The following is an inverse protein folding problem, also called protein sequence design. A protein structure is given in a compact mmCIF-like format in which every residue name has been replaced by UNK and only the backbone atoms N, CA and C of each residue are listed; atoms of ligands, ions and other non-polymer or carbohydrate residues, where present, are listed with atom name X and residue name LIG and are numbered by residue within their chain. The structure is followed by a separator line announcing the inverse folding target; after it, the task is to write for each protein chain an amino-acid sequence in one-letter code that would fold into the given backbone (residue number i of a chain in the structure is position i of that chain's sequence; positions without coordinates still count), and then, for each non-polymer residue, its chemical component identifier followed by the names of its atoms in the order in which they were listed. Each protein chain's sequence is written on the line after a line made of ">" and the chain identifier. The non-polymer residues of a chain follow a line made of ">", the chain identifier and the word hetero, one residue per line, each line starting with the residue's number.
data_IF_373165346812
#
_entry.id   IF_373165346812
#
_cell.length_a   1.000
_cell.length_b   1.000
_cell.length_c   1.000
_cell.angle_alpha   90.00
_cell.angle_beta   90.00
_cell.angle_gamma   90.00
#
_symmetry.space_group_name_H-M   'P 1'
#
loop_
_entity.id
_entity.type
_entity.pdbx_description
1 polymer ?
#
# COMPACT_ATOMS: atom_id res chain seq x y z
N UNK A 1 2.05 -7.40 20.87
CA UNK A 1 2.75 -6.21 20.87
C UNK A 1 4.26 -6.45 20.39
N UNK A 2 5.02 -5.80 19.62
CA UNK A 2 6.29 -6.43 19.12
C UNK A 2 7.30 -6.21 20.31
N UNK A 3 7.83 -6.77 21.11
CA UNK A 3 8.87 -6.15 22.40
C UNK A 3 9.92 -5.99 21.96
N UNK A 4 10.27 -4.78 22.56
CA UNK A 4 11.59 -3.76 22.11
C UNK A 4 11.23 -3.30 21.04
N UNK A 5 10.04 -2.81 20.61
CA UNK A 5 10.10 -2.42 18.61
C UNK A 5 10.55 -1.20 18.91
N UNK A 6 10.58 -0.16 19.98
CA UNK A 6 10.98 1.13 19.86
C UNK A 6 12.61 1.58 20.23
N UNK A 7 13.33 0.61 20.74
CA UNK A 7 14.80 0.34 20.93
C UNK A 7 15.53 0.12 19.19
N UNK A 8 14.68 -0.33 18.35
CA UNK A 8 15.26 -0.39 17.15
C UNK A 8 14.77 0.49 16.13
N UNK A 9 14.01 1.39 16.66
CA UNK A 9 14.07 2.78 15.48
C UNK A 9 14.91 4.18 15.59
N UNK A 10 13.98 4.88 14.32
CA UNK A 10 14.89 5.96 14.23
C UNK A 10 14.82 6.99 15.52
N UNK A 11 15.95 7.21 16.31
CA UNK A 11 15.93 8.26 17.46
C UNK A 11 15.41 9.50 17.01
N UNK A 12 15.24 9.89 16.35
CA UNK A 12 14.74 11.23 15.95
C UNK A 12 13.15 10.95 15.62
N UNK A 13 12.76 10.18 15.04
CA UNK A 13 11.10 9.57 15.13
C UNK A 13 10.60 9.81 16.39
N UNK A 14 11.98 8.60 17.44
CA UNK A 14 10.82 8.70 18.82
C UNK A 14 11.27 9.55 20.12
N UNK A 15 11.81 10.36 19.36
CA UNK A 15 12.18 12.04 20.56
C UNK A 15 11.25 12.70 20.24
N UNK A 16 10.39 13.11 18.57
CA UNK A 16 9.49 13.90 18.41
C UNK A 16 8.01 13.26 18.45
N UNK A 17 7.76 11.69 18.73
CA UNK A 17 6.72 11.07 18.92
C UNK A 17 6.27 11.29 20.34
N UNK A 18 4.74 11.57 20.94
CA UNK A 18 4.63 11.45 22.13
C UNK A 18 4.25 10.03 22.30
N UNK A 19 4.23 9.16 21.30
CA UNK A 19 4.35 7.38 21.39
C UNK A 19 5.03 7.01 20.49
N UNK A 20 6.15 6.61 21.03
CA UNK A 20 7.06 5.93 20.61
C UNK A 20 7.26 5.10 19.68
N UNK A 21 6.11 4.07 19.74
CA UNK A 21 5.84 3.21 19.22
C UNK A 21 4.85 3.32 17.71
N UNK A 22 4.23 4.19 17.53
CA UNK A 22 3.79 4.73 16.20
C UNK A 22 4.99 4.59 15.29
N UNK A 23 6.49 5.02 15.55
CA UNK A 23 7.19 4.57 14.63
C UNK A 23 7.57 3.63 14.29
N UNK A 24 6.71 2.82 13.98
CA UNK A 24 6.42 1.87 12.88
C UNK A 24 5.94 1.89 12.26
N UNK A 25 5.18 2.84 12.16
CA UNK A 25 3.97 3.32 10.52
C UNK A 25 4.65 4.19 10.28
N UNK A 26 4.25 3.85 8.69
CA UNK A 26 5.29 4.58 7.43
C UNK A 26 4.92 6.05 7.66
N UNK A 27 3.64 6.43 8.12
CA UNK A 27 3.48 8.02 8.14
C UNK A 27 4.30 8.89 9.21
N UNK A 28 5.11 8.08 10.15
CA UNK A 28 5.99 8.83 11.01
C UNK A 28 7.29 8.71 10.80
N UNK A 29 7.70 7.19 10.31
CA UNK A 29 8.74 7.27 10.26
C UNK A 29 9.33 7.51 8.88
N UNK A 30 8.97 7.72 8.14
CA UNK A 30 9.02 7.89 6.50
C UNK A 30 9.79 9.38 6.61
N UNK A 31 9.50 10.46 7.10
CA UNK A 31 10.64 11.32 7.16
C UNK A 31 11.78 11.49 7.82
N UNK A 32 12.07 10.43 8.62
CA UNK A 32 13.39 10.13 9.44
C UNK A 32 14.38 9.21 8.56
N UNK A 33 13.55 8.72 7.53
CA UNK A 33 14.62 7.65 6.78
C UNK A 33 15.84 8.72 5.80
N UNK A 34 17.35 8.15 5.83
CA UNK A 34 17.81 9.26 4.86
C UNK A 34 18.35 8.55 3.52
N UNK A 35 18.36 7.23 3.91
CA UNK A 35 18.69 6.48 2.50
C UNK A 35 17.78 6.46 1.08
N UNK A 36 18.14 6.01 0.87
CA UNK A 36 17.20 6.32 -0.82
C UNK A 36 16.23 4.95 -0.69
N UNK A 37 14.56 5.10 -0.60
CA UNK A 37 13.77 3.86 -0.46
C UNK A 37 12.71 4.03 -1.74
N UNK A 38 12.82 2.83 -1.95
CA UNK A 38 11.99 2.64 -2.87
C UNK A 38 10.31 1.75 -2.21
N UNK A 39 9.12 2.38 -1.92
CA UNK A 39 7.98 1.86 -1.84
C UNK A 39 7.25 0.97 -3.05
N UNK A 40 7.08 -0.27 -2.69
CA UNK A 40 6.20 -1.17 -3.17
C UNK A 40 4.41 -1.76 -2.36
N UNK A 41 3.94 -1.38 -2.76
CA UNK A 41 2.72 -1.72 -1.87
C UNK A 41 1.14 -1.64 -2.64
N UNK A 42 0.57 -2.69 -2.43
CA UNK A 42 -1.22 -2.10 -3.24
C UNK A 42 -1.52 -1.44 -2.17
N UNK A 43 -2.38 -0.66 -3.11
CA UNK A 43 -4.23 0.04 -1.98
C UNK A 43 -4.89 -0.84 -1.84
N UNK A 44 -5.16 -1.86 -1.92
CA UNK A 44 -5.88 -3.13 -1.60
C UNK A 44 -5.22 -4.67 -1.42
N UNK A 45 -4.13 -4.53 -0.37
CA UNK A 45 -3.53 -5.33 0.26
C UNK A 45 -3.96 -6.25 1.33
N UNK A 46 -4.22 -7.32 0.73
CA UNK A 46 -5.30 -8.40 1.13
C UNK A 46 -4.96 -8.40 2.53
N UNK A 47 -3.99 -9.11 2.44
CA UNK A 47 -3.40 -9.34 4.19
C UNK A 47 -3.56 -8.19 5.16
N UNK A 48 -3.60 -6.90 4.35
CA UNK A 48 -3.65 -5.70 5.14
C UNK A 48 -5.33 -5.53 6.26
N UNK A 49 -5.80 -6.21 4.97
CA UNK A 49 -7.50 -6.26 5.51
C UNK A 49 -8.21 -7.05 6.00
N UNK A 50 -7.65 -8.49 6.22
CA UNK A 50 -8.11 -9.39 6.52
C UNK A 50 -7.24 -9.68 7.94
N UNK A 51 -6.46 -9.29 8.13
CA UNK A 51 -5.47 -9.70 9.02
C UNK A 51 -5.03 -8.10 10.31
N UNK A 52 -4.72 -7.41 9.40
CA UNK A 52 -4.58 -5.95 10.14
C UNK A 52 -5.50 -5.04 10.78
N UNK A 53 -6.57 -4.65 9.26
CA UNK A 53 -7.58 -3.97 9.74
C UNK A 53 -8.20 -3.71 11.13
N UNK A 54 -8.44 -3.07 11.94
CA UNK A 54 -9.33 -2.88 13.26
C UNK A 54 -9.12 -4.43 13.73
N UNK A 55 -8.51 -5.20 15.13
CA UNK A 55 -7.84 -6.20 15.47
C UNK A 55 -9.53 -6.34 16.30
N UNK A 56 -9.40 -7.44 16.86
CA UNK A 56 -10.98 -8.30 17.09
C UNK A 56 -10.62 -7.34 18.48
N UNK A 57 -9.75 -7.51 19.34
CA UNK A 57 -9.59 -6.83 20.64
C UNK A 57 -9.99 -5.26 20.42
N UNK A 58 -10.26 -4.41 19.56
CA UNK A 58 -10.52 -3.30 19.05
C UNK A 58 -12.09 -3.08 18.38
N UNK A 59 -12.55 -4.38 18.11
CA UNK A 59 -13.61 -4.33 17.68
C UNK A 59 -14.34 -5.60 18.17
N UNK A 60 -15.13 -5.39 19.28
CA UNK A 60 -15.34 -6.30 20.23
C UNK A 60 -16.79 -6.90 19.23
N UNK A 61 -17.73 -5.67 18.92
CA UNK A 61 -18.85 -5.89 18.50
C UNK A 61 -18.83 -6.41 17.22
N UNK A 62 -18.04 -6.39 16.64
CA UNK A 62 -18.04 -6.61 14.61
C UNK A 62 -17.92 -5.59 13.59
N UNK A 63 -18.42 -4.67 14.28
CA UNK A 63 -18.65 -3.00 13.22
C UNK A 63 -18.29 -2.87 12.20
N UNK A 64 -16.45 -3.67 12.12
CA UNK A 64 -16.07 -3.51 11.03
C UNK A 64 -15.69 -4.53 10.15
N UNK A 65 -16.57 -5.82 10.29
CA UNK A 65 -16.60 -6.79 9.57
C UNK A 65 -16.71 -6.82 7.95
N UNK A 66 -17.64 -5.84 7.91
CA UNK A 66 -17.89 -4.97 6.38
C UNK A 66 -17.41 -4.68 5.80
N UNK A 67 -16.50 -3.86 6.59
CA UNK A 67 -15.06 -3.29 5.80
C UNK A 67 -14.06 -4.23 5.28
N UNK A 68 -14.17 -5.28 6.79
CA UNK A 68 -13.07 -6.10 6.42
C UNK A 68 -13.27 -7.27 4.95
N UNK A 69 -14.84 -7.55 5.02
CA UNK A 69 -14.98 -8.43 4.12
C UNK A 69 -15.21 -7.71 2.68
N UNK A 70 -15.66 -6.50 2.64
CA UNK A 70 -15.69 -5.63 1.19
C UNK A 70 -14.72 -4.46 1.50
N UNK A 71 -13.23 -4.51 1.16
CA UNK A 71 -12.81 -3.04 1.01
C UNK A 71 -13.09 -1.86 0.37
N UNK A 72 -14.02 -2.49 -0.97
CA UNK A 72 -14.45 -1.70 -1.85
C UNK A 72 -15.92 -0.70 -1.04
N UNK A 73 -16.28 -1.04 -0.09
CA UNK A 73 -17.10 -0.03 0.59
C UNK A 73 -17.25 0.62 1.55
N UNK A 74 -15.73 0.73 1.41
CA UNK A 74 -14.82 1.92 2.19
C UNK A 74 -13.73 2.60 1.66
N UNK A 75 -13.99 4.07 1.49
CA UNK A 75 -12.66 4.54 0.31
C UNK A 75 -11.76 4.65 1.59
N UNK A 76 -12.14 5.07 2.88
CA UNK A 76 -11.14 4.99 4.15
C UNK A 76 -9.87 4.81 4.33
N UNK A 77 -9.65 3.20 3.62
CA UNK A 77 -8.36 1.93 3.56
C UNK A 77 -7.77 2.74 2.60
N UNK A 78 -8.25 2.72 2.07
CA UNK A 78 -7.41 3.35 0.82
C UNK A 78 -6.98 4.67 1.12
N UNK A 79 -7.68 6.23 1.66
CA UNK A 79 -7.31 6.99 1.82
C UNK A 79 -6.22 7.49 2.94
N UNK A 80 -6.16 6.11 3.97
CA UNK A 80 -5.03 6.19 5.13
C UNK A 80 -4.10 5.71 4.41
N UNK A 81 -4.27 4.58 3.67
CA UNK A 81 -2.62 4.45 2.82
C UNK A 81 -2.00 4.89 2.05
N UNK A 82 -2.46 5.94 1.62
CA UNK A 82 -2.30 7.13 0.19
C UNK A 82 -1.86 8.31 1.06
N UNK A 83 -2.41 8.44 2.31
CA UNK A 83 -1.95 9.45 3.21
C UNK A 83 -1.14 9.38 3.59
N UNK A 84 -0.85 8.41 4.55
CA UNK A 84 0.55 7.86 5.36
C UNK A 84 1.90 7.73 4.14
N UNK A 85 1.78 8.02 2.88
CA UNK A 85 2.62 7.97 2.16
C UNK A 85 2.55 9.69 1.42
N UNK A 86 1.73 10.52 1.69
CA UNK A 86 1.97 11.66 1.60
C UNK A 86 3.21 12.41 1.44
N UNK A 87 3.56 12.52 2.46
CA UNK A 87 4.71 13.21 2.77
C UNK A 87 6.03 12.57 1.98
N UNK A 88 6.24 11.28 1.66
CA UNK A 88 6.97 10.88 1.18
C UNK A 88 6.99 11.36 -0.52
N UNK A 89 5.85 11.51 -1.14
CA UNK A 89 5.46 11.69 -2.04
C UNK A 89 5.50 13.28 -2.62
N UNK A 90 5.14 13.74 -1.62
CA UNK A 90 5.29 15.38 -1.80
C UNK A 90 6.97 16.13 -2.08
N UNK A 91 7.60 15.54 -0.81
CA UNK A 91 9.02 16.03 -0.27
C UNK A 91 10.13 15.21 -1.12
N UNK A 92 10.06 14.47 -1.50
CA UNK A 92 11.46 13.77 -2.26
C UNK A 92 11.75 13.41 -4.06
N UNK A 93 12.31 13.55 -4.12
CA UNK A 93 12.96 13.44 -5.69
C UNK A 93 13.83 12.37 -5.96
N UNK A 94 14.18 11.91 -4.77
CA UNK A 94 14.94 10.26 -4.90
C UNK A 94 14.69 9.36 -4.06
N UNK A 95 13.02 9.03 -3.87
CA UNK A 95 12.77 8.06 -3.27
C UNK A 95 11.66 7.76 -4.67
N UNK A 96 11.70 6.22 -4.86
CA UNK A 96 10.66 5.75 -5.69
C UNK A 96 9.61 5.25 -5.27
N UNK A 97 8.17 4.81 -5.79
CA UNK A 97 7.10 5.07 -5.40
C UNK A 97 6.33 3.83 -6.63
N UNK A 98 5.97 2.96 -6.41
CA UNK A 98 4.54 2.14 -7.13
C UNK A 98 3.85 1.12 -6.29
N UNK A 99 2.68 2.10 -6.48
CA UNK A 99 1.71 1.67 -6.18
C UNK A 99 -0.08 1.15 -6.94
N UNK A 100 -0.09 0.25 -7.26
CA UNK A 100 -1.02 -0.16 -7.91
C UNK A 100 -2.78 -0.98 -7.22
N UNK A 101 -3.61 -0.69 -7.90
CA UNK A 101 -4.78 -1.07 -7.67
C UNK A 101 -5.09 -2.44 -7.45
N UNK A 102 -4.08 -3.47 -7.70
CA UNK A 102 -4.32 -4.74 -7.56
C UNK A 102 -4.66 -4.87 -6.31
N UNK A 103 -5.88 -6.01 -6.02
CA UNK A 103 -6.06 -7.03 -4.92
C UNK A 103 -4.85 -8.03 -4.68
N UNK A 104 -3.62 -7.69 -3.84
CA UNK A 104 -2.54 -8.38 -3.97
C UNK A 104 -1.80 -8.37 -2.58
N UNK A 105 -0.56 -9.42 -2.19
CA UNK A 105 0.49 -9.25 -1.27
C UNK A 105 1.57 -9.94 -1.78
N UNK A 106 2.26 -9.38 -1.26
CA UNK A 106 4.07 -9.95 -1.30
C UNK A 106 4.61 -9.60 -2.66
N UNK A 107 4.12 -8.57 -3.85
CA UNK A 107 4.36 -8.06 -5.37
C UNK A 107 5.52 -8.55 -6.05
N UNK A 108 6.73 -8.65 -5.08
CA UNK A 108 7.84 -8.69 -5.55
C UNK A 108 8.60 -10.26 -5.43
N UNK A 109 7.78 -10.95 -4.88
CA UNK A 109 8.69 -12.57 -4.88
C UNK A 109 7.99 -13.51 -5.38
N UNK A 110 7.49 -13.20 -6.68
CA UNK A 110 7.10 -14.03 -7.67
C UNK A 110 7.57 -13.10 -9.06
N UNK A 111 8.12 -14.41 -9.90
CA UNK A 111 8.50 -13.22 -11.44
C UNK A 111 7.26 -13.25 -12.36
N UNK A 112 6.59 -13.79 -12.08
CA UNK A 112 4.72 -13.86 -12.47
C UNK A 112 4.19 -11.98 -12.24
N UNK A 113 4.31 -11.54 -11.10
CA UNK A 113 4.16 -10.16 -10.52
C UNK A 113 5.34 -9.28 -10.69
N UNK A 114 6.41 -9.84 -10.83
CA UNK A 114 7.42 -8.48 -10.76
C UNK A 114 7.97 -8.22 -12.13
N UNK A 115 7.90 -9.09 -13.20
CA UNK A 115 8.50 -8.71 -14.42
C UNK A 115 7.32 -9.79 -15.72
N UNK A 116 7.10 -10.55 -15.08
CA UNK A 116 5.79 -11.81 -16.33
C UNK A 116 5.21 -10.67 -17.21
N UNK A 117 4.96 -11.44 -18.71
CA UNK A 117 4.57 -10.92 -19.71
C UNK A 117 2.54 -10.28 -19.27
N UNK A 118 2.23 -11.29 -18.19
CA UNK A 118 0.85 -10.40 -18.04
C UNK A 118 1.07 -9.94 -16.52
N UNK A 119 1.98 -9.52 -16.03
CA UNK A 119 2.00 -8.29 -14.68
C UNK A 119 1.28 -7.82 -14.72
N UNK A 120 0.90 -7.36 -13.41
CA UNK A 120 0.26 -5.71 -12.95
C UNK A 120 1.47 -4.85 -13.63
N UNK A 121 0.66 -3.73 -14.47
CA UNK A 121 1.21 -2.82 -14.64
C UNK A 121 0.80 -1.40 -14.35
N UNK A 122 1.27 -0.49 -13.75
CA UNK A 122 0.46 1.17 -13.71
C UNK A 122 1.86 2.00 -15.10
N UNK A 123 0.80 2.80 -15.65
CA UNK A 123 1.10 3.60 -16.23
C UNK A 123 1.70 2.80 -17.59
N UNK A 124 1.12 1.61 -18.15
CA UNK A 124 1.92 0.27 -18.65
C UNK A 124 2.89 -0.36 -18.38
N UNK A 125 4.05 0.33 -16.83
CA UNK A 125 4.91 -0.22 -16.69
C UNK A 125 5.42 -1.28 -15.54
N UNK A 126 6.00 -2.47 -15.61
CA UNK A 126 5.87 -3.75 -14.83
C UNK A 126 6.79 -3.27 -13.63
N UNK A 127 6.45 -3.66 -12.38
CA UNK A 127 7.15 -3.25 -11.00
C UNK A 127 8.59 -3.19 -11.18
N UNK A 128 9.08 -4.03 -12.34
CA UNK A 128 10.70 -4.61 -12.46
C UNK A 128 10.98 -3.16 -13.29
N UNK A 129 10.66 -2.67 -14.05
CA UNK A 129 10.80 -1.86 -14.98
C UNK A 129 10.84 -0.49 -14.05
N UNK A 130 9.86 -0.08 -13.18
CA UNK A 130 9.43 1.33 -12.36
C UNK A 130 10.79 1.28 -11.25
N UNK A 131 10.79 -0.16 -10.83
CA UNK A 131 11.97 -0.19 -9.54
C UNK A 131 13.61 -0.03 -10.46
N UNK A 132 13.81 -0.73 -11.51
CA UNK A 132 14.93 -0.55 -12.32
C UNK A 132 15.04 1.02 -12.93
N UNK A 133 13.91 1.78 -13.14
CA UNK A 133 14.09 3.26 -13.70
C UNK A 133 14.82 4.19 -12.19
N UNK A 134 14.19 3.59 -11.43
CA UNK A 134 14.57 4.39 -10.14
C UNK A 134 16.09 3.79 -9.32
N UNK A 135 16.33 2.58 -9.42
CA UNK A 135 17.54 2.16 -9.03
C UNK A 135 18.90 2.67 -10.00
N UNK A 136 18.75 2.59 -10.96
CA UNK A 136 20.30 3.51 -12.11
C UNK A 136 19.49 4.81 -12.01
N UNK A 137 18.59 5.64 -11.56
CA UNK A 137 18.02 7.39 -11.65
C UNK A 137 18.25 7.18 -13.21
N UNK A 138 17.50 6.52 -14.23
CA UNK A 138 16.82 6.79 -15.32
C UNK A 138 15.99 7.73 -15.56
N UNK A 139 15.27 7.62 -14.16
CA UNK A 139 13.77 8.42 -14.39
C UNK A 139 13.16 8.38 -12.85
N UNK A 140 12.36 9.69 -12.45
CA UNK A 140 12.00 9.71 -11.04
C UNK A 140 10.44 8.54 -11.40
N UNK A 141 10.45 7.83 -10.63
CA UNK A 141 9.85 6.67 -10.53
C UNK A 141 8.68 7.38 -9.03
N UNK A 142 7.48 7.55 -9.36
CA UNK A 142 5.98 7.55 -8.58
C UNK A 142 4.69 7.13 -9.49
N UNK A 143 4.79 5.80 -9.93
CA UNK A 143 3.91 4.91 -10.48
C UNK A 143 2.67 5.12 -8.98
N UNK A 144 1.35 6.13 -9.27
CA UNK A 144 -0.01 5.59 -8.14
C UNK A 144 -0.73 5.20 -9.36
N UNK A 145 -1.48 4.28 -8.92
CA UNK A 145 -2.62 3.82 -9.70
C UNK A 145 -3.94 4.29 -9.72
N UNK A 146 -4.85 4.56 -10.23
CA UNK A 146 -6.11 4.68 -9.99
C UNK A 146 -6.92 4.05 -8.77
N UNK A 147 -8.38 4.39 -8.18
CA UNK A 147 -9.10 3.45 -7.65
C UNK A 147 -9.69 1.90 -8.51
N UNK A 148 -9.74 0.95 -7.77
CA UNK A 148 -9.81 -0.29 -8.27
C UNK A 148 -11.34 0.18 -9.07
N UNK A 149 -11.60 -0.82 -10.13
CA UNK A 149 -10.84 -1.43 -10.79
C UNK A 149 -10.42 -0.99 -12.13
N UNK A 150 -9.51 -0.19 -11.92
CA UNK A 150 -8.86 0.51 -13.30
C UNK A 150 -8.25 -0.07 -13.69
N UNK A 151 -6.93 -0.84 -12.74
CA UNK A 151 -5.88 -1.59 -13.89
C UNK A 151 -6.58 -3.40 -13.78
N UNK A 152 -6.78 -3.39 -15.17
CA UNK A 152 -7.33 -4.73 -16.06
C UNK A 152 -6.07 -5.42 -16.01
N UNK A 153 -4.64 -5.47 -15.63
CA UNK A 153 -3.90 -6.29 -15.60
C UNK A 153 -3.84 -7.03 -14.31
N UNK A 154 -4.16 -6.67 -13.33
CA UNK A 154 -3.72 -7.20 -11.94
C UNK A 154 -4.84 -8.51 -12.40
N UNK A 155 -3.94 -10.07 -11.68
CA UNK A 155 -4.66 -10.94 -11.00
C UNK A 155 -5.51 -11.25 -10.11
N UNK A 156 -5.31 -10.25 -9.09
CA UNK A 156 -6.71 -10.20 -7.81
C UNK A 156 -6.62 -11.63 -7.22
N UNK A 157 -6.29 -11.79 -5.67
CA UNK A 157 -6.37 -12.60 -5.00
C UNK A 157 -7.60 -12.41 -4.22
N UNK A 158 -8.84 -12.34 -4.74
CA UNK A 158 -10.16 -12.32 -4.19
C UNK A 158 -10.63 -13.88 -4.49
N UNK A 159 -10.05 -14.72 -3.09
CA UNK A 159 -9.72 -15.79 -3.17
C UNK A 159 -9.81 -16.74 -1.92
N UNK A 160 -9.58 -16.19 -0.88
CA UNK A 160 -9.63 -16.93 0.53
C UNK A 160 -10.58 -16.85 1.25
N UNK A 161 -11.98 -16.84 0.96
CA UNK A 161 -12.80 -17.65 1.62
C UNK A 161 -14.20 -17.63 0.04
N UNK A 162 -14.80 -18.56 -0.21
CA UNK A 162 -16.08 -18.83 -0.80
C UNK A 162 -16.94 -17.30 -0.90
N UNK A 163 -16.88 -16.57 -1.59
CA UNK A 163 -17.87 -15.60 -2.23
C UNK A 163 -17.98 -13.90 -2.41
N UNK A 164 -17.22 -13.75 -3.43
CA UNK A 164 -17.56 -12.57 -4.08
C UNK A 164 -17.44 -12.75 -5.93
N UNK A 165 -18.79 -13.96 -6.27
CA UNK A 165 -19.11 -13.31 -7.52
C UNK A 165 -20.22 -12.20 -7.23
N UNK A 166 -20.42 -10.88 -8.07
CA UNK A 166 -20.90 -10.14 -8.58
C UNK A 166 -20.35 -9.15 -7.69
N UNK A 167 -19.29 -7.85 -7.96
CA UNK A 167 -19.54 -6.53 -7.61
C UNK A 167 -19.18 -5.58 -9.31
N UNK A 168 -20.70 -5.94 -9.80
CA UNK A 168 -20.68 -4.39 -10.95
C UNK A 168 -20.83 -3.24 -10.11
N UNK A 169 -19.94 -1.76 -9.08
CA UNK A 169 -20.10 -0.55 -8.58
C UNK A 169 -19.37 0.29 -9.26
N UNK A 170 -20.06 1.22 -10.25
CA UNK A 170 -19.82 2.45 -10.66
C UNK A 170 -19.21 3.20 -9.59
N UNK A 171 -18.20 3.53 -9.01
CA UNK A 171 -17.86 4.72 -7.83
C UNK A 171 -17.38 6.24 -8.33
N UNK A 172 -17.26 6.94 -8.09
CA UNK A 172 -17.10 8.36 -8.75
C UNK A 172 -15.44 8.89 -8.21
N UNK A 173 -14.68 8.44 -9.24
CA UNK A 173 -13.45 9.66 -8.25
C UNK A 173 -13.00 10.54 -9.13
N UNK A 174 -13.22 11.79 -8.91
CA UNK A 174 -12.77 13.29 -9.60
C UNK A 174 -12.38 13.91 -8.01
N UNK A 175 -11.52 14.45 -8.31
CA UNK A 175 -10.31 15.66 -7.39
C UNK A 175 -9.43 14.34 -6.70
N UNK A 176 -8.07 13.80 -7.44
CA UNK A 176 -6.79 14.26 -6.93
C UNK A 176 -5.63 14.01 -8.30
N UNK A 177 -5.97 14.28 -9.02
CA UNK A 177 -5.30 14.34 -10.30
C UNK A 177 -4.73 15.84 -10.59
#
# INVERSE_FOLDING_TARGET
>A
MLQGVVDNMDNNCTMSECYPELCIFPQYALQYIRTPLFILNTTYDVYQFHHILVPTSADPHGVWNHCKQNPLSSDLIVQVMLNALRFFMEYSHRRGLFINSCFAHCQSESEETWSGADSPRVNNKTIAEAVGDWYFGRRATKEIDCAYPCDNTCHNLIGLRSSFEHYNGTSRFEQLT
#
